data_IF_461054366185
#
_entry.id   IF_461054366185
#
_cell.length_a   1.000
_cell.length_b   1.000
_cell.length_c   1.000
_cell.angle_alpha   90.00
_cell.angle_beta   90.00
_cell.angle_gamma   90.00
#
_symmetry.space_group_name_H-M   'P 1'
#
loop_
_entity.id
_entity.type
_entity.pdbx_description
1 polymer ?
#
# COMPACT_ATOMS: atom_id res chain seq x y z
N UNK A 1 15.33 60.16 -37.05
CA UNK A 1 15.04 59.73 -35.68
C UNK A 1 15.96 58.32 -35.43
N UNK A 2 16.81 57.41 -35.98
CA UNK A 2 17.34 56.61 -35.23
C UNK A 2 17.57 56.06 -33.79
N UNK A 3 17.23 55.25 -33.13
CA UNK A 3 17.57 55.32 -31.34
C UNK A 3 18.48 53.54 -31.83
N UNK A 4 19.94 54.23 -31.15
CA UNK A 4 20.83 53.42 -30.70
C UNK A 4 20.02 52.63 -29.66
N UNK A 5 20.03 51.09 -29.82
CA UNK A 5 19.61 50.51 -28.55
C UNK A 5 20.85 49.62 -28.42
N UNK A 6 20.75 49.79 -26.93
CA UNK A 6 22.17 48.77 -26.02
C UNK A 6 22.09 47.76 -25.80
N UNK A 7 22.72 46.45 -26.57
CA UNK A 7 22.42 44.90 -26.44
C UNK A 7 22.65 44.34 -25.10
N UNK A 8 21.88 43.48 -25.14
CA UNK A 8 22.41 42.32 -23.46
C UNK A 8 24.16 41.89 -24.02
N UNK A 9 24.60 41.79 -22.88
CA UNK A 9 25.78 41.04 -22.97
C UNK A 9 25.87 39.84 -24.16
N UNK A 10 27.22 39.86 -24.32
CA UNK A 10 27.72 38.89 -25.19
C UNK A 10 26.65 38.85 -27.23
N UNK A 11 25.83 39.68 -26.76
CA UNK A 11 25.51 39.95 -28.18
C UNK A 11 26.13 41.13 -29.02
N UNK A 12 26.22 40.87 -30.67
CA UNK A 12 27.04 41.80 -31.40
C UNK A 12 25.93 42.38 -32.00
N UNK A 13 24.56 42.05 -32.41
CA UNK A 13 23.71 43.05 -33.18
C UNK A 13 22.33 42.44 -32.36
N UNK A 14 21.33 43.72 -32.05
CA UNK A 14 19.98 43.13 -32.11
C UNK A 14 19.16 44.48 -32.07
N UNK A 15 18.06 44.13 -32.70
CA UNK A 15 16.74 45.05 -32.78
C UNK A 15 15.96 45.62 -31.59
N UNK A 16 16.04 44.86 -30.22
CA UNK A 16 15.48 44.98 -29.08
C UNK A 16 16.18 44.94 -28.15
N UNK A 17 16.18 45.59 -26.87
CA UNK A 17 17.03 45.34 -25.70
C UNK A 17 17.25 44.22 -25.21
N UNK A 18 16.61 43.27 -24.96
CA UNK A 18 15.99 42.37 -24.37
C UNK A 18 16.90 41.10 -25.26
N UNK A 19 16.68 40.77 -26.47
CA UNK A 19 16.83 39.97 -27.63
C UNK A 19 18.23 40.61 -28.40
N UNK A 20 18.70 38.96 -29.15
CA UNK A 20 19.98 39.22 -29.74
C UNK A 20 19.19 38.50 -30.86
N UNK A 21 19.95 39.03 -32.07
CA UNK A 21 19.78 38.79 -33.87
C UNK A 21 20.98 38.33 -34.06
N UNK A 22 22.33 38.42 -33.03
CA UNK A 22 23.54 38.38 -33.43
C UNK A 22 24.65 37.82 -32.22
N UNK A 23 25.29 36.47 -31.91
CA UNK A 23 26.14 36.24 -31.07
C UNK A 23 27.36 36.69 -31.49
N UNK A 24 28.22 37.49 -30.22
CA UNK A 24 29.47 37.31 -30.61
C UNK A 24 30.66 36.29 -30.81
N UNK A 25 31.59 36.11 -30.95
CA UNK A 25 32.91 35.39 -31.57
C UNK A 25 32.90 34.66 -30.08
N UNK A 26 32.76 33.08 -30.09
CA UNK A 26 32.55 32.58 -29.08
C UNK A 26 31.49 31.89 -27.98
N UNK A 27 30.22 33.01 -28.42
CA UNK A 27 28.71 32.39 -28.15
C UNK A 27 28.27 32.01 -29.33
N UNK A 28 27.14 31.31 -28.95
CA UNK A 28 26.05 30.52 -29.53
C UNK A 28 24.33 31.12 -29.38
N UNK A 29 23.92 31.08 -30.48
CA UNK A 29 22.36 31.75 -30.31
C UNK A 29 21.60 30.57 -29.64
N UNK A 30 20.97 30.90 -28.93
CA UNK A 30 19.67 29.95 -28.25
C UNK A 30 18.35 31.03 -27.93
N UNK A 31 17.62 30.79 -28.79
CA UNK A 31 16.17 31.71 -28.85
C UNK A 31 16.34 33.31 -28.17
N UNK A 32 16.77 33.93 -29.06
CA UNK A 32 17.26 35.03 -28.72
C UNK A 32 18.36 35.89 -27.83
N UNK A 33 18.65 34.83 -27.23
CA UNK A 33 20.20 34.74 -26.28
C UNK A 33 21.09 34.31 -26.90
N UNK A 34 22.60 34.74 -26.51
CA UNK A 34 23.75 34.13 -26.38
C UNK A 34 24.46 33.70 -25.27
N UNK A 35 24.82 32.31 -25.52
CA UNK A 35 25.26 31.24 -24.68
C UNK A 35 26.19 30.90 -24.90
N UNK A 36 27.20 30.59 -24.03
CA UNK A 36 28.67 29.73 -23.99
C UNK A 36 28.91 28.40 -24.02
N UNK A 37 27.33 28.12 -23.48
CA UNK A 37 26.96 26.17 -23.72
C UNK A 37 25.84 26.18 -23.87
N UNK A 38 25.43 25.27 -24.51
CA UNK A 38 24.35 25.09 -25.19
C UNK A 38 23.45 23.86 -23.86
N UNK A 39 22.24 24.66 -23.74
CA UNK A 39 21.29 23.71 -22.47
C UNK A 39 21.16 22.43 -23.11
N UNK A 40 20.44 21.70 -21.98
CA UNK A 40 20.76 20.05 -22.04
C UNK A 40 20.14 19.85 -23.00
N UNK A 41 19.09 19.77 -23.34
CA UNK A 41 18.55 19.05 -24.73
C UNK A 41 18.82 20.31 -26.27
N UNK A 42 19.60 20.18 -26.14
CA UNK A 42 20.16 20.81 -27.44
C UNK A 42 21.97 20.43 -27.97
N UNK A 43 22.66 20.36 -28.79
CA UNK A 43 23.66 20.49 -29.38
C UNK A 43 24.33 22.05 -30.18
N UNK A 44 25.45 21.89 -30.32
CA UNK A 44 26.08 22.83 -30.75
C UNK A 44 26.46 22.84 -32.26
N UNK A 45 25.26 23.62 -33.35
CA UNK A 45 25.38 23.50 -34.60
C UNK A 45 26.92 24.83 -35.10
N UNK A 46 27.71 23.93 -35.48
CA UNK A 46 29.33 24.84 -35.95
C UNK A 46 29.04 25.43 -36.58
N UNK A 47 28.18 25.13 -37.70
CA UNK A 47 27.55 25.79 -39.04
C UNK A 47 26.87 27.04 -39.20
N UNK A 48 26.11 27.28 -38.69
CA UNK A 48 25.22 28.17 -37.95
C UNK A 48 25.22 28.61 -36.50
N UNK A 49 26.68 28.30 -35.90
CA UNK A 49 26.52 28.69 -34.79
C UNK A 49 25.10 28.91 -33.99
N UNK A 50 24.42 27.99 -33.66
CA UNK A 50 23.16 28.18 -33.11
C UNK A 50 22.78 26.28 -32.60
N UNK A 51 22.29 26.62 -31.26
CA UNK A 51 21.94 25.87 -30.16
C UNK A 51 20.80 24.89 -30.93
N UNK A 52 21.08 23.76 -31.24
CA UNK A 52 19.36 23.28 -32.12
C UNK A 52 19.47 21.81 -31.27
N UNK A 53 18.00 21.41 -30.89
CA UNK A 53 17.42 20.51 -30.60
C UNK A 53 17.60 19.09 -30.85
N UNK A 54 18.10 18.13 -29.81
CA UNK A 54 18.43 16.87 -30.22
C UNK A 54 17.23 16.38 -30.59
N UNK A 55 17.86 15.21 -30.66
CA UNK A 55 16.32 14.02 -31.26
C UNK A 55 15.57 13.70 -29.91
N UNK A 56 14.40 13.40 -30.18
CA UNK A 56 13.29 13.14 -29.21
C UNK A 56 13.87 12.24 -28.13
N UNK A 57 13.26 12.72 -26.99
CA UNK A 57 13.72 10.94 -25.99
C UNK A 57 14.95 11.50 -25.25
N UNK A 58 16.38 12.11 -25.62
CA UNK A 58 17.71 12.44 -26.16
C UNK A 58 17.87 13.91 -25.17
N UNK A 59 18.36 13.33 -23.69
CA UNK A 59 18.58 14.28 -22.56
C UNK A 59 20.15 15.18 -22.72
N UNK A 60 20.64 14.64 -23.35
CA UNK A 60 22.05 15.31 -24.31
C UNK A 60 22.64 14.86 -25.17
N UNK A 61 23.02 15.43 -26.09
CA UNK A 61 23.68 15.15 -27.51
C UNK A 61 24.29 15.65 -27.87
N UNK A 62 25.75 15.04 -28.55
CA UNK A 62 27.00 15.89 -29.55
C UNK A 62 26.82 15.90 -31.02
N UNK A 63 25.46 15.73 -31.52
CA UNK A 63 25.21 16.25 -32.72
C UNK A 63 23.51 15.69 -32.65
N UNK A 64 23.17 16.08 -34.09
CA UNK A 64 21.39 15.83 -34.52
C UNK A 64 21.74 13.91 -34.29
N UNK A 65 22.11 13.25 -34.97
CA UNK A 65 21.84 11.95 -34.82
C UNK A 65 21.96 11.04 -33.59
N UNK A 66 22.95 11.53 -32.60
CA UNK A 66 23.49 10.60 -31.50
C UNK A 66 23.18 10.87 -30.32
N UNK A 67 22.67 10.37 -29.49
CA UNK A 67 22.00 10.27 -28.43
C UNK A 67 23.28 9.97 -27.31
N UNK A 68 23.52 11.01 -25.81
CA UNK A 68 24.44 10.60 -25.26
C UNK A 68 24.12 10.27 -24.15
N UNK A 69 22.91 10.98 -23.68
CA UNK A 69 22.49 10.32 -22.52
C UNK A 69 20.25 10.66 -23.11
N UNK A 70 20.12 9.52 -22.65
CA UNK A 70 18.33 9.59 -22.53
C UNK A 70 17.95 9.85 -21.51
N UNK A 71 16.58 10.58 -21.96
CA UNK A 71 15.36 10.93 -20.31
C UNK A 71 15.52 9.49 -20.16
N UNK A 72 15.29 9.38 -19.04
CA UNK A 72 15.11 7.86 -17.99
C UNK A 72 13.58 8.08 -17.71
N UNK A 73 13.07 7.61 -19.07
CA UNK A 73 11.91 7.23 -18.66
C UNK A 73 11.95 6.55 -17.14
N UNK A 74 11.65 6.99 -16.13
CA UNK A 74 11.22 6.22 -15.17
C UNK A 74 9.73 5.79 -15.60
N UNK A 75 9.40 4.81 -16.11
CA UNK A 75 8.38 4.60 -16.49
C UNK A 75 7.15 5.25 -15.71
N UNK A 76 5.93 5.83 -15.96
CA UNK A 76 4.88 5.87 -15.14
C UNK A 76 4.22 4.42 -14.58
N UNK A 77 4.72 3.45 -15.19
CA UNK A 77 4.40 1.98 -15.04
C UNK A 77 5.43 1.32 -13.78
N UNK A 78 6.06 1.68 -13.40
CA UNK A 78 6.92 1.49 -12.15
C UNK A 78 6.40 1.70 -11.10
N UNK A 79 5.63 2.88 -11.32
CA UNK A 79 4.62 4.45 -9.86
C UNK A 79 3.63 2.98 -10.09
N UNK A 80 3.23 2.65 -11.42
CA UNK A 80 1.51 2.19 -10.79
C UNK A 80 1.61 1.11 -10.55
N UNK A 81 2.71 0.42 -10.47
CA UNK A 81 3.09 -1.45 -10.83
C UNK A 81 3.35 -1.68 -8.77
N UNK A 82 4.16 -0.26 -8.34
CA UNK A 82 4.22 0.15 -7.48
C UNK A 82 3.14 0.38 -6.12
N UNK A 83 2.58 1.26 -6.77
CA UNK A 83 1.16 1.59 -5.81
C UNK A 83 0.18 0.68 -6.19
N UNK A 84 0.24 -0.45 -6.97
CA UNK A 84 -0.56 -2.01 -6.99
C UNK A 84 -0.35 -2.64 -5.98
N UNK A 85 0.84 -2.78 -5.73
CA UNK A 85 1.79 -3.69 -5.27
C UNK A 85 1.38 -3.29 -3.66
N UNK A 86 1.38 -1.80 -3.03
CA UNK A 86 0.92 -1.33 -2.05
C UNK A 86 -0.52 -1.18 -1.73
N UNK A 87 -1.67 -1.51 -2.77
CA UNK A 87 -3.12 -1.41 -2.59
C UNK A 87 -3.45 -3.17 -2.12
N UNK A 88 -2.51 -3.68 -2.70
CA UNK A 88 -2.92 -5.20 -2.48
C UNK A 88 -2.39 -5.80 -1.24
N UNK A 89 -1.24 -5.01 -0.63
CA UNK A 89 -1.09 -5.79 0.75
C UNK A 89 -1.57 -5.00 1.47
N UNK A 90 -2.24 -3.69 1.02
CA UNK A 90 -3.12 -3.07 2.11
C UNK A 90 -4.12 -4.20 2.43
N UNK A 91 -4.85 -4.87 0.85
CA UNK A 91 -6.14 -5.22 0.81
C UNK A 91 -5.75 -6.10 1.62
N UNK A 92 -4.90 -7.45 1.49
CA UNK A 92 -4.58 -8.66 2.25
C UNK A 92 -4.45 -8.30 3.93
N UNK A 93 -3.47 -7.36 3.98
CA UNK A 93 -3.59 -6.99 5.56
C UNK A 93 -4.98 -6.79 6.33
N UNK A 94 -6.01 -6.13 5.67
CA UNK A 94 -7.18 -6.03 6.01
C UNK A 94 -8.22 -7.37 6.15
N UNK A 95 -7.94 -7.95 5.14
CA UNK A 95 -8.88 -9.34 5.08
C UNK A 95 -8.55 -10.15 5.75
N UNK A 96 -6.73 -9.93 6.51
CA UNK A 96 -5.93 -10.63 7.69
C UNK A 96 -6.93 -10.36 8.82
N UNK A 97 -6.81 -8.89 9.26
CA UNK A 97 -7.16 -8.41 10.58
C UNK A 97 -8.60 -8.49 10.38
N UNK A 98 -9.51 -8.45 9.59
CA UNK A 98 -10.70 -8.86 9.78
C UNK A 98 -10.87 -10.55 10.20
N UNK A 99 -10.38 -11.81 9.84
CA UNK A 99 -10.51 -12.91 9.99
C UNK A 99 -10.17 -13.05 11.26
N UNK A 100 -9.03 -12.11 11.50
CA UNK A 100 -8.67 -12.32 13.14
C UNK A 100 -9.44 -11.45 14.09
N UNK A 101 -10.23 -10.52 13.66
CA UNK A 101 -11.73 -10.07 14.11
C UNK A 101 -12.68 -11.38 14.42
N UNK A 102 -13.03 -12.04 13.49
CA UNK A 102 -14.30 -12.98 13.59
C UNK A 102 -13.86 -13.99 14.18
N UNK A 103 -12.31 -14.62 14.31
CA UNK A 103 -11.85 -15.56 15.13
C UNK A 103 -11.65 -15.11 16.76
N UNK A 104 -11.60 -13.89 16.70
CA UNK A 104 -11.94 -13.28 18.17
C UNK A 104 -12.86 -13.13 18.66
N UNK A 105 -14.13 -12.94 18.11
CA UNK A 105 -15.65 -13.18 18.11
C UNK A 105 -16.41 -14.03 18.68
N UNK A 106 -15.44 -15.52 17.85
CA UNK A 106 -16.00 -17.05 17.70
C UNK A 106 -15.22 -17.12 19.42
N UNK A 107 -14.03 -16.85 19.55
CA UNK A 107 -13.63 -17.17 21.10
C UNK A 107 -14.41 -16.75 21.70
N UNK A 108 -14.66 -15.53 21.52
CA UNK A 108 -15.48 -15.14 22.72
C UNK A 108 -16.81 -15.47 22.70
N UNK A 109 -17.27 -15.86 22.59
CA UNK A 109 -18.98 -16.55 22.13
C UNK A 109 -18.84 -17.82 22.45
N UNK A 110 -17.54 -18.73 22.45
CA UNK A 110 -17.33 -19.87 22.68
C UNK A 110 -17.15 -19.53 24.53
N UNK A 111 -16.37 -18.39 25.26
CA UNK A 111 -16.15 -18.20 26.52
C UNK A 111 -17.52 -18.12 26.89
N UNK A 112 -18.49 -17.23 26.22
CA UNK A 112 -19.56 -16.76 27.03
C UNK A 112 -20.60 -18.06 27.44
N UNK A 113 -20.38 -18.80 26.34
CA UNK A 113 -21.32 -20.16 25.94
C UNK A 113 -20.89 -21.08 27.46
N UNK A 114 -19.43 -21.37 27.25
CA UNK A 114 -18.68 -22.69 28.13
C UNK A 114 -19.39 -21.74 29.90
N UNK A 115 -19.02 -20.75 29.82
CA UNK A 115 -19.60 -20.11 31.77
C UNK A 115 -20.73 -20.09 31.47
N UNK A 116 -21.75 -19.88 30.71
CA UNK A 116 -23.13 -20.43 31.15
C UNK A 116 -23.31 -21.49 31.41
N UNK A 117 -23.07 -22.60 30.35
CA UNK A 117 -22.89 -24.28 30.55
C UNK A 117 -22.76 -24.52 31.80
N UNK A 118 -21.34 -24.42 32.39
CA UNK A 118 -20.65 -24.34 33.01
C UNK A 118 -21.44 -23.97 34.98
N UNK A 119 -22.28 -22.54 34.59
CA UNK A 119 -23.12 -22.12 35.49
C UNK A 119 -24.29 -23.27 36.08
N UNK A 120 -24.87 -23.58 34.67
CA UNK A 120 -25.72 -24.42 34.52
C UNK A 120 -25.62 -26.18 35.58
N UNK A 121 -24.62 -26.63 34.87
CA UNK A 121 -24.20 -27.47 35.42
C UNK A 121 -24.00 -27.81 36.75
N UNK A 122 -23.47 -26.41 37.38
CA UNK A 122 -23.14 -26.75 39.04
C UNK A 122 -24.66 -26.21 39.98
N UNK A 123 -25.69 -25.40 38.90
CA UNK A 123 -26.77 -25.51 39.89
C UNK A 123 -27.36 -26.72 39.73
N UNK A 124 -27.46 -28.07 38.72
CA UNK A 124 -28.17 -29.24 38.41
C UNK A 124 -27.47 -29.30 39.60
N UNK A 125 -26.20 -29.76 39.79
CA UNK A 125 -24.69 -30.08 41.06
C UNK A 125 -26.12 -30.39 42.20
N UNK A 126 -26.19 -29.09 42.77
CA UNK A 126 -26.68 -28.15 44.03
C UNK A 126 -28.23 -28.79 43.95
N UNK A 127 -28.84 -29.27 42.78
CA UNK A 127 -30.15 -28.97 42.98
C UNK A 127 -30.44 -30.58 43.21
N UNK A 128 -29.56 -31.56 42.46
CA UNK A 128 -29.59 -32.83 42.40
C UNK A 128 -28.87 -33.18 44.13
N UNK A 129 -28.05 -32.90 44.33
CA UNK A 129 -27.63 -32.87 46.20
C UNK A 129 -28.55 -32.56 47.19
N UNK A 130 -29.68 -31.59 46.90
CA UNK A 130 -30.58 -31.37 47.80
C UNK A 130 -31.62 -32.07 47.57
N UNK A 131 -32.39 -32.53 46.20
CA UNK A 131 -33.01 -33.41 45.89
C UNK A 131 -32.86 -34.96 46.68
N UNK A 132 -31.44 -35.04 46.69
CA UNK A 132 -31.04 -36.72 47.01
C UNK A 132 -30.91 -36.81 48.81
N UNK A 133 -30.66 -35.41 49.70
CA UNK A 133 -30.98 -35.28 50.95
C UNK A 133 -32.49 -35.01 51.21
N UNK A 134 -33.58 -35.28 50.47
CA UNK A 134 -34.91 -34.76 51.10
C UNK A 134 -35.75 -36.12 50.78
N UNK A 135 -35.01 -36.53 49.90
CA UNK A 135 -35.81 -38.09 49.89
C UNK A 135 -35.67 -39.26 50.78
N UNK A 136 -34.54 -39.00 51.29
CA UNK A 136 -34.00 -39.84 52.61
C UNK A 136 -33.47 -39.40 53.95
N UNK A 137 -34.57 -39.64 54.53
CA UNK A 137 -33.28 -40.01 56.60
C UNK A 137 -32.95 -41.45 55.77
N UNK A 138 -32.60 -42.00 54.87
CA UNK A 138 -31.46 -43.08 55.06
C UNK A 138 -31.12 -43.53 53.76
N UNK A 139 -29.14 -43.70 53.74
CA UNK A 139 -28.98 -43.93 52.82
C UNK A 139 -29.25 -45.37 51.54
N UNK A 140 -28.96 -44.50 50.12
CA UNK A 140 -29.19 -45.60 49.06
C UNK A 140 -28.04 -45.28 48.31
N UNK A 141 -27.49 -46.71 47.79
CA UNK A 141 -26.21 -46.69 46.95
C UNK A 141 -26.43 -46.05 45.64
N UNK A 142 -25.67 -45.09 44.78
CA UNK A 142 -25.99 -45.00 43.74
C UNK A 142 -25.70 -46.18 42.03
N UNK A 143 -27.68 -46.39 42.19
CA UNK A 143 -28.08 -47.13 41.48
C UNK A 143 -27.92 -46.75 39.72
N UNK A 144 -27.19 -47.12 38.50
CA UNK A 144 -27.58 -46.89 37.02
C UNK A 144 -27.94 -45.47 36.72
N UNK A 145 -28.91 -44.70 37.48
CA UNK A 145 -29.30 -43.33 36.89
C UNK A 145 -28.05 -42.32 37.22
N UNK A 146 -27.35 -42.04 37.90
CA UNK A 146 -26.14 -41.41 38.07
C UNK A 146 -25.24 -41.48 36.64
N UNK A 147 -24.82 -42.55 36.11
CA UNK A 147 -23.72 -42.72 35.28
C UNK A 147 -24.53 -42.98 34.34
N UNK A 148 -26.14 -43.01 34.16
CA UNK A 148 -26.70 -42.27 32.71
C UNK A 148 -27.03 -41.14 32.81
N UNK A 149 -27.34 -40.25 33.96
CA UNK A 149 -26.45 -38.66 33.16
C UNK A 149 -25.64 -38.41 32.93
N UNK A 150 -24.28 -38.93 33.52
CA UNK A 150 -23.01 -38.85 33.59
C UNK A 150 -22.45 -38.67 31.78
N UNK A 151 -23.13 -40.01 31.04
CA UNK A 151 -22.80 -40.63 29.80
C UNK A 151 -24.15 -39.49 28.94
N UNK A 152 -24.93 -39.28 29.58
CA UNK A 152 -26.07 -38.40 28.16
C UNK A 152 -24.91 -36.90 28.54
N UNK A 153 -24.60 -36.22 29.72
CA UNK A 153 -23.76 -34.76 29.55
C UNK A 153 -22.36 -35.34 28.89
N UNK A 154 -21.80 -36.31 28.45
CA UNK A 154 -20.43 -36.61 28.16
C UNK A 154 -20.74 -36.28 26.74
N UNK A 155 -22.05 -36.97 26.02
CA UNK A 155 -22.53 -37.46 24.60
C UNK A 155 -22.67 -35.70 23.85
N UNK A 156 -23.48 -34.67 25.16
CA UNK A 156 -23.82 -33.41 24.18
C UNK A 156 -22.92 -32.73 23.98
N UNK A 157 -22.15 -32.75 25.05
CA UNK A 157 -20.76 -32.05 25.30
C UNK A 157 -20.07 -32.37 24.18
N UNK A 158 -19.60 -33.85 23.48
CA UNK A 158 -18.88 -34.00 22.54
C UNK A 158 -19.73 -33.89 21.26
N UNK A 159 -21.51 -33.82 21.11
CA UNK A 159 -21.86 -33.20 19.93
C UNK A 159 -21.95 -31.43 19.92
N UNK A 160 -21.59 -30.94 21.02
CA UNK A 160 -21.41 -29.55 20.42
C UNK A 160 -20.57 -28.88 20.49
N UNK A 161 -18.77 -29.52 20.64
CA UNK A 161 -17.63 -29.63 20.11
C UNK A 161 -17.73 -30.01 19.10
N UNK A 162 -18.26 -31.04 18.32
CA UNK A 162 -18.21 -31.44 17.10
C UNK A 162 -19.22 -30.76 15.84
N UNK A 163 -19.71 -30.09 16.48
CA UNK A 163 -20.66 -28.99 15.53
C UNK A 163 -19.72 -27.95 15.28
N UNK A 164 -19.13 -26.92 16.60
CA UNK A 164 -17.91 -26.07 16.69
C UNK A 164 -17.22 -25.93 15.65
N UNK A 165 -17.13 -27.22 15.39
CA UNK A 165 -15.55 -27.85 14.63
C UNK A 165 -15.75 -28.18 13.01
N UNK A 166 -16.95 -28.07 12.66
CA UNK A 166 -17.42 -28.56 11.44
C UNK A 166 -18.02 -27.05 10.15
N UNK A 167 -17.56 -25.72 10.47
CA UNK A 167 -17.69 -24.67 10.38
C UNK A 167 -16.34 -23.53 10.04
#
# INVERSE_FOLDING_TARGET
AGSCVNCIADCKECTKKNSCDLCQSGFFYNNFQCVSVCPNDKYVDNATRTCNDCLAKCKTCSNATDCDTCFLRIELHLIVDVLLIIMMTLITLKLVFHVLIYLLDVLLVIKIIAKHVYRLIFQTEIHVQQTVLQVNGEMRQPDNVQIAQLNVQLALITILVTLAFRI
#
